data_IF_279843830172
#
_entry.id   IF_279843830172
#
_cell.length_a   1.000
_cell.length_b   1.000
_cell.length_c   1.000
_cell.angle_alpha   90.00
_cell.angle_beta   90.00
_cell.angle_gamma   90.00
#
_symmetry.space_group_name_H-M   'P 1'
#
loop_
_entity.id
_entity.type
_entity.pdbx_description
1 polymer ?
#
# COMPACT_ATOMS: atom_id res chain seq x y z
N UNK A 1 28.94 -10.27 -23.46
CA UNK A 1 27.37 -11.21 -23.24
C UNK A 1 27.65 -12.19 -22.39
N UNK A 2 27.26 -12.72 -21.42
CA UNK A 2 26.71 -13.61 -20.47
C UNK A 2 25.27 -13.07 -19.88
N UNK A 3 24.14 -13.52 -20.52
CA UNK A 3 22.69 -13.72 -20.16
C UNK A 3 23.14 -15.12 -19.02
N UNK A 4 22.67 -15.12 -18.33
CA UNK A 4 22.58 -15.83 -17.05
C UNK A 4 21.46 -15.86 -16.00
N UNK A 5 20.68 -16.04 -15.28
CA UNK A 5 19.94 -17.03 -15.53
C UNK A 5 18.97 -17.32 -14.96
N UNK A 6 17.27 -16.96 -15.61
CA UNK A 6 15.97 -17.50 -14.54
C UNK A 6 16.35 -18.39 -14.01
N UNK A 7 15.84 -18.11 -12.64
CA UNK A 7 15.48 -19.02 -11.37
C UNK A 7 13.81 -19.05 -11.22
N UNK A 8 12.92 -19.53 -12.12
CA UNK A 8 11.47 -19.91 -11.63
C UNK A 8 11.73 -21.42 -11.18
N UNK A 9 11.73 -21.36 -9.48
CA UNK A 9 11.20 -22.87 -8.70
C UNK A 9 11.31 -21.91 -7.21
N UNK A 10 10.24 -22.80 -6.87
CA UNK A 10 10.36 -22.44 -5.23
C UNK A 10 8.59 -22.54 -4.56
N UNK A 11 8.22 -23.90 -4.87
CA UNK A 11 7.45 -24.26 -3.38
C UNK A 11 6.11 -23.29 -2.95
N UNK A 12 5.29 -23.96 -2.95
CA UNK A 12 4.21 -22.91 -2.89
C UNK A 12 3.89 -23.29 -0.67
N UNK A 13 4.91 -22.13 -0.41
CA UNK A 13 4.60 -22.41 1.01
C UNK A 13 3.44 -21.26 1.07
N UNK A 14 2.91 -20.83 1.62
CA UNK A 14 1.64 -19.92 2.10
C UNK A 14 2.42 -18.57 2.06
N UNK A 15 2.36 -17.65 1.12
CA UNK A 15 2.89 -16.53 0.54
C UNK A 15 3.60 -15.61 1.73
N UNK A 16 3.89 -15.36 2.40
CA UNK A 16 4.24 -14.15 3.73
C UNK A 16 4.67 -13.30 2.88
N UNK A 17 3.34 -11.90 2.50
CA UNK A 17 3.93 -11.19 1.33
C UNK A 17 5.15 -10.78 1.63
N UNK A 18 6.29 -10.69 0.60
CA UNK A 18 7.63 -10.18 0.56
C UNK A 18 7.49 -8.50 0.78
N UNK A 19 8.68 -7.84 1.16
CA UNK A 19 8.72 -6.74 0.85
C UNK A 19 8.64 -5.66 -0.71
N UNK A 20 9.51 -6.26 -1.74
CA UNK A 20 8.59 -6.21 -3.13
C UNK A 20 7.46 -6.28 -3.07
N UNK A 21 6.60 -7.25 -2.87
CA UNK A 21 5.26 -7.27 -3.02
C UNK A 21 4.67 -6.14 -2.26
N UNK A 22 4.48 -5.94 -1.11
CA UNK A 22 4.12 -4.88 -0.47
C UNK A 22 4.27 -3.91 -0.80
N UNK A 23 5.73 -3.43 -1.79
CA UNK A 23 6.10 -2.25 -1.93
C UNK A 23 5.53 -1.92 -3.57
N UNK A 24 5.63 -2.99 -4.48
CA UNK A 24 4.96 -3.49 -5.62
C UNK A 24 3.51 -2.77 -5.34
N UNK A 25 2.41 -3.34 -4.46
CA UNK A 25 1.47 -3.36 -4.31
C UNK A 25 0.92 -1.61 -3.78
N UNK A 26 1.79 -0.93 -2.92
CA UNK A 26 1.54 0.53 -2.98
C UNK A 26 1.74 1.68 -4.25
N UNK A 27 2.66 0.95 -4.83
CA UNK A 27 3.40 1.49 -6.47
C UNK A 27 2.20 1.77 -7.39
N UNK A 28 1.11 0.50 -7.19
CA UNK A 28 -0.05 0.87 -8.06
C UNK A 28 -0.83 1.39 -7.67
N UNK A 29 -1.25 2.26 -6.20
CA UNK A 29 -2.48 3.01 -5.94
C UNK A 29 -2.42 4.10 -7.05
N UNK A 30 -3.11 4.62 -7.84
CA UNK A 30 -2.98 5.79 -8.64
C UNK A 30 -3.48 7.25 -7.63
N UNK A 31 -3.18 8.30 -8.47
CA UNK A 31 -3.08 9.51 -7.61
C UNK A 31 -4.53 9.98 -7.29
N UNK A 32 -4.68 10.47 -6.60
CA UNK A 32 -5.93 10.60 -5.73
C UNK A 32 -6.68 9.73 -4.98
N UNK A 33 -6.33 8.34 -5.54
CA UNK A 33 -6.37 6.97 -4.41
C UNK A 33 -5.93 6.66 -3.16
N UNK A 34 -6.70 5.65 -2.25
CA UNK A 34 -5.81 5.38 -1.62
C UNK A 34 -6.19 3.33 -0.93
N UNK A 35 -5.28 2.81 -0.49
CA UNK A 35 -5.57 1.86 0.24
C UNK A 35 -5.12 1.41 1.45
N UNK A 36 -6.11 0.80 1.80
CA UNK A 36 -6.04 0.11 3.69
C UNK A 36 -4.95 -0.41 3.23
N UNK A 37 -4.33 -0.44 4.70
CA UNK A 37 -3.66 -1.29 5.26
C UNK A 37 -3.65 -2.85 5.07
N UNK A 38 -5.06 -3.55 5.23
CA UNK A 38 -5.58 -4.69 4.86
C UNK A 38 -5.80 -5.14 3.32
N UNK A 39 -6.26 -4.08 2.60
CA UNK A 39 -6.27 -4.10 1.14
C UNK A 39 -4.82 -4.92 0.60
N UNK A 40 -3.73 -3.78 1.08
CA UNK A 40 -2.34 -3.86 0.66
C UNK A 40 -1.80 -5.46 0.97
N UNK A 41 -2.05 -6.00 2.32
CA UNK A 41 -1.85 -7.06 2.90
C UNK A 41 -2.46 -8.46 2.14
N UNK A 42 -3.90 -7.99 1.45
CA UNK A 42 -4.62 -8.78 0.51
C UNK A 42 -4.18 -8.82 -0.72
N UNK A 43 -4.00 -7.60 -1.36
CA UNK A 43 -3.28 -7.15 -2.50
C UNK A 43 -1.59 -7.81 -2.65
N UNK A 44 -0.19 -7.99 -1.91
CA UNK A 44 0.32 -8.20 -1.76
C UNK A 44 0.61 -9.67 -1.34
N UNK A 45 0.10 -10.45 -0.59
CA UNK A 45 -0.50 -12.19 0.06
C UNK A 45 0.46 -11.44 1.05
N UNK A 46 0.70 -10.43 1.81
CA UNK A 46 0.96 -9.93 3.29
C UNK A 46 0.60 -11.04 4.32
N UNK A 47 1.24 -11.55 5.38
CA UNK A 47 0.05 -12.13 6.63
C UNK A 47 -0.45 -11.36 7.44
N UNK A 48 -0.23 -9.93 7.59
CA UNK A 48 -1.15 -9.08 8.27
C UNK A 48 -1.48 -7.65 8.12
N UNK A 49 -1.90 -7.10 8.13
CA UNK A 49 -1.75 -5.54 7.79
C UNK A 49 -0.40 -4.79 8.70
N UNK A 50 -0.09 -5.82 9.85
CA UNK A 50 0.63 -4.70 10.94
C UNK A 50 2.39 -5.12 9.97
N UNK A 51 2.42 -6.40 8.95
CA UNK A 51 3.16 -6.69 8.50
C UNK A 51 3.82 -5.19 7.58
N UNK A 52 2.38 -5.08 6.30
CA UNK A 52 2.93 -3.59 6.04
C UNK A 52 2.95 -2.72 6.80
N UNK A 53 2.47 -2.21 8.13
CA UNK A 53 2.99 -0.92 8.99
C UNK A 53 4.38 -1.12 9.18
N UNK A 54 4.98 -2.41 9.97
CA UNK A 54 6.38 -2.17 9.97
C UNK A 54 7.15 -2.45 8.95
N UNK A 55 6.79 -3.16 7.60
CA UNK A 55 7.72 -2.36 6.91
C UNK A 55 8.24 -1.09 6.00
N UNK A 56 6.54 -0.25 6.49
CA UNK A 56 6.73 1.09 5.79
C UNK A 56 7.30 2.23 7.14
N UNK A 57 7.15 1.99 8.17
CA UNK A 57 7.99 2.22 9.25
C UNK A 57 9.60 2.40 9.40
N UNK A 58 10.08 1.36 9.01
CA UNK A 58 11.44 1.30 8.26
C UNK A 58 11.82 1.43 6.68
N UNK A 59 11.53 2.17 5.91
CA UNK A 59 11.30 2.78 4.81
C UNK A 59 11.61 4.06 4.02
N UNK A 60 12.56 4.66 4.07
CA UNK A 60 12.60 5.66 3.64
C UNK A 60 11.88 7.26 2.34
N UNK A 61 10.30 6.50 2.64
CA UNK A 61 9.70 7.52 1.73
C UNK A 61 9.62 7.27 0.45
N UNK A 62 10.32 6.32 0.02
CA UNK A 62 10.26 6.49 -1.54
C UNK A 62 9.27 5.51 -2.34
N UNK A 63 8.41 4.98 -1.59
CA UNK A 63 6.99 4.81 -2.03
C UNK A 63 6.25 5.87 -2.13
N UNK A 64 4.83 6.25 -2.21
CA UNK A 64 3.84 6.71 -2.23
C UNK A 64 3.10 6.45 -1.15
N UNK A 65 3.48 6.07 0.74
CA UNK A 65 3.27 6.19 1.62
C UNK A 65 2.20 6.49 2.06
N UNK A 66 1.85 8.09 1.64
CA UNK A 66 0.72 8.68 2.24
C UNK A 66 -0.14 8.36 1.65
N UNK A 67 -0.51 7.56 0.73
CA UNK A 67 -1.49 7.00 0.15
C UNK A 67 -2.59 5.50 0.85
N UNK A 68 -1.65 5.26 1.94
CA UNK A 68 -1.72 3.91 2.45
C UNK A 68 -2.83 4.53 3.89
N UNK A 69 -4.04 4.07 4.38
CA UNK A 69 -4.73 4.27 5.50
C UNK A 69 -5.15 2.88 6.32
N UNK A 70 -5.61 3.59 7.10
CA UNK A 70 -6.64 2.58 7.93
C UNK A 70 -8.01 2.08 7.24
N UNK A 71 -8.47 0.99 7.50
CA UNK A 71 -9.20 0.37 7.50
C UNK A 71 -11.14 1.91 7.38
N UNK A 72 -11.12 1.97 8.53
CA UNK A 72 -12.06 3.29 8.37
C UNK A 72 -11.42 4.78 7.67
N UNK A 73 -10.50 4.86 6.99
CA UNK A 73 -10.05 6.33 6.46
C UNK A 73 -9.24 7.24 7.20
N UNK A 74 -8.98 6.73 8.63
CA UNK A 74 -7.84 7.78 9.70
C UNK A 74 -6.60 7.27 9.00
N UNK A 75 -6.05 8.76 9.08
CA UNK A 75 -4.17 8.61 8.56
C UNK A 75 -3.51 7.57 9.84
N UNK A 76 -2.65 7.50 8.88
CA UNK A 76 -1.89 6.82 10.04
C UNK A 76 -0.66 7.52 10.51
N UNK A 77 -0.31 7.30 11.40
CA UNK A 77 1.00 7.70 12.65
C UNK A 77 2.18 7.25 12.54
N UNK A 78 2.86 8.46 12.81
CA UNK A 78 2.91 9.78 13.24
C UNK A 78 2.65 10.63 12.66
N UNK A 79 2.88 11.08 11.35
CA UNK A 79 2.85 11.72 10.33
C UNK A 79 1.94 12.41 9.81
N UNK A 80 0.65 12.73 10.57
CA UNK A 80 -0.64 12.77 10.09
C UNK A 80 -0.82 13.91 9.47
N UNK A 81 -0.15 14.88 9.65
CA UNK A 81 -0.73 16.50 8.96
C UNK A 81 0.29 16.30 7.41
N UNK A 82 1.34 15.91 7.66
CA UNK A 82 2.00 15.49 6.29
C UNK A 82 1.07 14.57 5.09
N UNK A 83 0.59 13.67 5.83
CA UNK A 83 0.06 12.51 5.65
C UNK A 83 -1.37 13.59 4.58
N UNK A 84 -2.10 14.00 5.70
CA UNK A 84 -3.14 14.93 4.59
C UNK A 84 -2.59 15.89 4.46
N UNK A 85 -1.67 16.40 4.50
CA UNK A 85 -1.17 17.36 3.11
C UNK A 85 -1.16 17.10 1.74
N UNK A 86 -0.33 15.96 1.39
CA UNK A 86 -0.27 14.88 0.59
C UNK A 86 -1.32 14.22 -0.38
N UNK A 87 -1.42 13.94 0.78
CA UNK A 87 -3.49 13.53 0.12
C UNK A 87 -4.50 14.30 -0.60
N UNK A 88 -4.33 15.86 0.08
CA UNK A 88 -5.39 16.68 -0.49
C UNK A 88 -4.63 17.46 -1.82
N UNK A 89 -3.02 17.70 -1.75
CA UNK A 89 -2.15 17.78 -2.77
C UNK A 89 -2.77 16.82 -4.38
N UNK A 90 -3.06 15.76 -3.63
CA UNK A 90 -3.29 14.93 -4.94
C UNK A 90 -5.21 14.53 -5.07
N UNK A 91 -5.82 15.36 -4.65
CA UNK A 91 -7.49 15.91 -4.74
C UNK A 91 -8.18 14.39 -4.25
N UNK A 92 -7.81 13.61 -3.00
CA UNK A 92 -8.19 13.10 -1.85
C UNK A 92 -9.10 13.51 -1.32
N UNK A 93 -10.79 12.86 -1.28
CA UNK A 93 -11.84 13.81 -0.50
C UNK A 93 -11.29 13.06 0.77
N UNK A 94 -12.02 14.08 1.41
CA UNK A 94 -12.04 13.52 3.40
C UNK A 94 -13.42 13.99 3.72
N UNK A 95 -13.89 12.89 4.42
CA UNK A 95 -15.27 13.48 5.50
C UNK A 95 -14.55 13.64 6.38
N UNK A 96 -14.61 14.86 7.07
CA UNK A 96 -14.01 15.99 8.61
C UNK A 96 -12.42 14.82 8.72
N UNK A 97 -11.60 13.90 9.31
CA UNK A 97 -10.61 13.91 9.36
C UNK A 97 -10.26 12.82 8.97
N UNK A 98 -11.00 11.95 8.44
CA UNK A 98 -10.54 10.66 8.13
C UNK A 98 -10.82 10.53 5.98
N UNK A 99 -10.18 9.95 5.78
CA UNK A 99 -10.66 10.11 3.81
C UNK A 99 -11.63 9.45 3.76
N UNK A 100 -12.79 9.60 2.32
CA UNK A 100 -13.72 9.35 1.70
C UNK A 100 -13.57 8.02 1.39
N UNK A 101 -13.59 6.74 2.12
CA UNK A 101 -13.08 5.35 1.52
C UNK A 101 -13.78 4.71 0.45
N UNK A 102 -15.24 5.73 0.69
CA UNK A 102 -16.23 4.73 -0.71
C UNK A 102 -16.05 5.82 -1.84
N UNK A 103 -15.30 6.94 -2.20
CA UNK A 103 -14.86 7.46 -2.81
C UNK A 103 -14.50 7.67 -3.59
N UNK A 104 -12.53 7.06 -2.82
CA UNK A 104 -11.45 7.43 -3.48
C UNK A 104 -10.69 5.92 -2.51
N UNK A 105 -11.25 4.86 -2.35
CA UNK A 105 -10.90 3.15 -2.13
C UNK A 105 -10.41 2.60 -3.46
N UNK A 106 -8.89 2.52 -3.45
CA UNK A 106 -8.56 2.05 -4.44
C UNK A 106 -8.72 0.54 -5.03
N UNK A 107 -8.93 -0.77 -6.05
CA UNK A 107 -9.38 -1.80 -5.93
C UNK A 107 -8.51 -1.96 -6.92
N UNK A 108 -7.02 -3.10 -7.12
CA UNK A 108 -7.01 -4.26 -7.67
C UNK A 108 -7.45 -4.43 -8.47
N UNK A 109 -7.67 -4.30 -9.76
CA UNK A 109 -8.38 -5.19 -10.55
C UNK A 109 -7.88 -6.65 -11.01
N UNK A 110 -8.36 -7.83 -9.95
CA UNK A 110 -7.59 -9.23 -10.20
C UNK A 110 -7.96 -9.75 -11.30
N UNK A 111 -7.60 -8.41 -12.63
CA UNK A 111 -7.31 -9.24 -13.93
C UNK A 111 -6.56 -9.77 -14.26
N UNK A 112 -6.47 -11.21 -14.21
CA UNK A 112 -5.26 -12.11 -14.71
C UNK A 112 -5.50 -13.51 -15.07
#
# INVERSE_FOLDING_TARGET
MVVRRRTRTGTAAASRGSAPEILGCIRTIPRGCVMSYGDIAACAGAASPRQVGSLLAGTDHAVPWHRVVHADGSLAAPDHERQRQMLMAEGVRFRGSRVDMASCRHRPSSDG
#
